data_IF_279598858006
#
_entry.id   IF_279598858006
#
_cell.length_a   1.000
_cell.length_b   1.000
_cell.length_c   1.000
_cell.angle_alpha   90.00
_cell.angle_beta   90.00
_cell.angle_gamma   90.00
#
_symmetry.space_group_name_H-M   'P 1'
#
loop_
_entity.id
_entity.type
_entity.pdbx_description
1 polymer ?
#
# COMPACT_ATOMS: atom_id res chain seq x y z
N UNK A 1 12.25 -9.64 11.76
CA UNK A 1 12.14 -9.94 12.78
C UNK A 1 11.15 -8.36 13.01
N UNK A 2 10.35 -8.20 13.90
CA UNK A 2 9.37 -7.77 14.50
C UNK A 2 9.29 -6.53 15.18
N UNK A 3 8.89 -5.44 14.56
CA UNK A 3 9.38 -3.84 15.10
C UNK A 3 8.57 -3.00 15.93
N UNK A 4 7.43 -2.97 15.42
CA UNK A 4 5.76 -2.72 16.07
C UNK A 4 4.76 -3.12 15.83
N UNK A 5 3.65 -2.61 16.55
CA UNK A 5 2.44 -2.93 16.58
C UNK A 5 1.57 -1.46 16.88
N UNK A 6 0.27 -1.27 16.17
CA UNK A 6 -0.31 -0.52 16.19
C UNK A 6 -1.68 -0.78 16.11
N UNK A 7 -2.59 0.12 16.65
CA UNK A 7 -4.30 0.26 16.68
C UNK A 7 -4.62 1.54 16.36
N UNK A 8 -5.18 1.71 14.74
CA UNK A 8 -5.99 2.95 14.33
C UNK A 8 -7.29 3.27 14.36
N UNK A 9 -8.09 4.05 14.71
CA UNK A 9 -9.39 4.39 14.15
C UNK A 9 -9.78 5.91 13.62
N UNK A 10 -9.72 5.38 12.22
CA UNK A 10 -9.98 6.60 11.58
C UNK A 10 -9.05 7.25 11.15
N UNK A 11 -8.77 8.27 11.50
CA UNK A 11 -7.73 9.39 11.89
C UNK A 11 -6.95 9.25 13.08
N UNK A 12 -7.05 8.14 14.02
CA UNK A 12 -6.67 8.64 15.18
C UNK A 12 -5.82 7.27 15.42
N UNK A 13 -4.18 7.19 15.90
CA UNK A 13 -3.72 6.60 16.47
C UNK A 13 -3.68 6.45 17.50
N UNK A 14 -4.07 4.88 18.19
CA UNK A 14 -4.88 4.50 19.51
C UNK A 14 -3.90 4.22 20.67
N UNK A 15 -2.59 3.46 19.82
CA UNK A 15 -1.72 2.93 20.73
C UNK A 15 -0.45 2.82 19.69
N UNK A 16 0.76 3.12 19.84
CA UNK A 16 1.49 2.05 19.07
C UNK A 16 2.68 1.50 20.30
N UNK A 17 3.33 0.45 19.73
CA UNK A 17 4.30 -0.33 20.71
C UNK A 17 5.70 0.25 20.74
N UNK A 18 5.85 1.04 19.69
CA UNK A 18 7.15 1.34 19.48
C UNK A 18 7.00 3.14 18.59
N UNK A 19 7.43 4.25 19.84
CA UNK A 19 6.86 5.78 19.30
C UNK A 19 7.81 5.71 18.04
N UNK A 20 9.43 5.52 17.78
CA UNK A 20 10.11 5.73 17.17
C UNK A 20 9.04 5.12 15.53
N UNK A 21 8.47 4.32 15.68
CA UNK A 21 7.18 3.96 14.06
C UNK A 21 5.98 4.52 14.52
N UNK A 22 5.58 5.71 15.05
CA UNK A 22 4.39 6.38 15.41
C UNK A 22 4.32 6.75 13.90
N UNK A 23 5.31 7.20 12.88
CA UNK A 23 5.50 8.16 11.73
C UNK A 23 4.70 6.92 10.33
N UNK A 24 5.81 5.85 10.74
CA UNK A 24 5.53 4.75 9.66
C UNK A 24 3.80 4.26 9.86
N UNK A 25 3.45 4.09 11.20
CA UNK A 25 2.11 3.70 11.07
C UNK A 25 1.07 4.82 10.32
N UNK A 26 0.93 6.29 10.71
CA UNK A 26 0.56 7.44 10.18
C UNK A 26 0.64 6.82 8.50
N UNK A 27 1.06 6.75 7.63
CA UNK A 27 1.30 6.27 6.78
C UNK A 27 -0.21 5.61 5.70
N UNK A 28 -0.62 4.70 6.85
CA UNK A 28 -2.12 3.63 6.86
C UNK A 28 -2.66 4.71 6.20
N UNK A 29 -2.98 5.91 7.05
CA UNK A 29 -4.42 7.03 6.58
C UNK A 29 -3.70 7.85 5.34
N UNK A 30 -2.83 7.70 5.04
CA UNK A 30 -2.67 8.58 3.90
C UNK A 30 -3.12 7.43 2.39
N UNK A 31 -2.38 6.40 2.07
CA UNK A 31 -2.61 5.05 1.49
C UNK A 31 -4.12 4.58 1.44
N UNK A 32 -4.83 4.79 3.09
CA UNK A 32 -6.41 4.64 2.76
C UNK A 32 -6.96 5.55 1.90
N UNK A 33 -6.74 6.98 2.19
CA UNK A 33 -7.26 8.35 1.24
C UNK A 33 -6.80 7.77 -0.02
N UNK A 34 -5.72 7.41 -0.50
CA UNK A 34 -5.47 7.56 -1.77
C UNK A 34 -6.41 5.90 -2.42
N UNK A 35 -6.60 4.98 -1.95
CA UNK A 35 -7.24 3.96 -2.12
C UNK A 35 -8.85 4.10 -2.20
N UNK A 36 -9.09 4.87 -1.30
CA UNK A 36 -10.63 5.49 -1.90
C UNK A 36 -10.97 6.23 -2.32
N UNK A 37 -10.26 6.93 -2.59
CA UNK A 37 -10.45 8.44 -3.79
C UNK A 37 -9.86 7.74 -5.49
N UNK A 38 -9.47 6.51 -5.49
CA UNK A 38 -10.02 5.78 -6.51
C UNK A 38 -11.30 5.26 -7.03
N UNK A 39 -11.97 4.80 -6.53
CA UNK A 39 -13.32 4.87 -6.18
C UNK A 39 -14.37 4.83 -4.90
N UNK A 40 -15.25 5.68 -4.39
CA UNK A 40 -15.60 6.12 -3.30
C UNK A 40 -16.53 4.95 -3.48
N UNK A 41 -17.48 3.99 -3.97
CA UNK A 41 -18.07 3.44 -4.11
C UNK A 41 -17.52 2.14 -3.89
N UNK A 42 -16.34 1.58 -4.01
CA UNK A 42 -15.78 0.19 -3.58
C UNK A 42 -15.44 0.25 -2.37
N UNK A 43 -15.34 -0.96 -1.93
CA UNK A 43 -15.28 -1.74 -0.49
C UNK A 43 -13.40 -2.18 -0.46
N UNK A 44 -12.87 -1.17 -0.43
CA UNK A 44 -11.65 -1.49 -0.19
C UNK A 44 -10.87 -1.80 1.36
N UNK A 45 -9.87 -2.49 0.95
CA UNK A 45 -9.93 -3.13 2.51
C UNK A 45 -7.79 -3.04 2.15
N UNK A 46 -7.21 -2.62 2.90
CA UNK A 46 -6.22 -2.14 2.98
C UNK A 46 -5.17 -3.46 3.21
N UNK A 47 -4.28 -4.12 3.28
CA UNK A 47 -3.87 -5.56 3.56
C UNK A 47 -2.24 -5.27 3.71
N UNK A 48 -1.08 -4.96 3.19
CA UNK A 48 -0.07 -4.75 2.83
C UNK A 48 0.14 -3.08 2.65
N UNK A 49 1.84 -2.17 3.37
CA UNK A 49 2.20 -1.91 2.72
C UNK A 49 3.75 -2.27 2.91
N UNK A 50 4.68 -1.80 1.99
CA UNK A 50 6.20 -2.44 1.89
C UNK A 50 6.64 -1.34 1.95
N UNK A 51 7.93 -1.36 2.53
CA UNK A 51 8.88 0.03 2.63
C UNK A 51 10.03 -0.21 1.96
N UNK A 52 11.12 0.94 2.09
CA UNK A 52 12.58 0.48 1.63
C UNK A 52 13.23 1.64 1.48
N UNK A 53 14.05 1.10 2.85
CA UNK A 53 14.91 2.37 3.43
C UNK A 53 16.40 2.14 3.14
N UNK A 54 17.23 3.18 3.25
CA UNK A 54 18.89 2.61 2.97
C UNK A 54 19.15 1.91 4.12
N UNK A 55 19.05 1.70 5.16
CA UNK A 55 19.43 0.73 6.35
C UNK A 55 18.62 -0.95 6.55
N UNK A 56 17.75 -0.82 5.49
CA UNK A 56 16.52 -2.16 5.61
C UNK A 56 15.22 -1.96 4.88
N UNK A 57 14.76 -2.64 4.49
CA UNK A 57 13.44 -3.65 4.13
C UNK A 57 12.38 -3.87 5.09
N UNK A 58 11.29 -2.76 5.43
CA UNK A 58 10.42 -2.85 6.67
C UNK A 58 8.49 -3.17 5.53
N UNK A 59 7.74 -4.43 6.06
CA UNK A 59 6.50 -4.25 5.75
C UNK A 59 5.59 -4.49 6.97
N UNK A 60 4.58 -4.00 6.69
CA UNK A 60 3.49 -3.30 7.71
C UNK A 60 2.41 -4.42 6.84
N UNK A 61 2.00 -5.58 7.94
CA UNK A 61 1.13 -6.16 7.65
C UNK A 61 -0.31 -5.23 8.60
N UNK A 62 -1.90 -5.54 7.64
CA UNK A 62 -2.95 -4.33 8.61
C UNK A 62 -3.94 -5.41 8.37
N UNK A 63 -4.98 -5.51 9.34
CA UNK A 63 -6.05 -5.91 9.17
C UNK A 63 -6.85 -4.78 9.31
N UNK A 64 -7.42 -4.45 7.99
CA UNK A 64 -8.18 -3.77 7.84
C UNK A 64 -9.64 -3.96 8.17
N UNK A 65 -10.62 -3.78 9.20
CA UNK A 65 -11.78 -3.45 9.50
C UNK A 65 -13.14 -2.21 9.07
N UNK A 66 -14.00 -2.44 8.36
CA UNK A 66 -15.00 -1.53 8.20
C UNK A 66 -16.33 -2.00 8.95
N UNK A 67 -16.22 -0.86 9.94
CA UNK A 67 -17.84 -0.94 10.66
C UNK A 67 -19.17 -0.50 10.54
N UNK A 68 -19.88 -1.29 10.68
CA UNK A 68 -21.50 -0.75 10.61
C UNK A 68 -21.13 0.44 10.55
N UNK A 69 -20.69 1.49 11.34
CA UNK A 69 -20.80 2.73 10.96
C UNK A 69 -19.80 3.69 10.11
N UNK A 70 -19.37 2.92 9.07
CA UNK A 70 -18.78 2.91 8.09
C UNK A 70 -17.20 3.41 8.53
N UNK A 71 -16.80 3.22 10.05
CA UNK A 71 -15.35 3.62 11.07
C UNK A 71 -14.30 2.34 10.35
N UNK A 72 -12.90 3.37 10.00
CA UNK A 72 -11.97 2.30 9.68
C UNK A 72 -10.94 1.81 11.01
N UNK A 73 -11.30 0.87 11.29
CA UNK A 73 -10.44 0.54 12.27
C UNK A 73 -9.52 -0.48 11.61
N UNK A 74 -7.98 -0.19 12.02
CA UNK A 74 -6.88 -0.63 11.54
C UNK A 74 -6.37 -1.29 12.71
N UNK A 75 -5.69 -3.07 12.51
CA UNK A 75 -4.78 -3.23 13.35
C UNK A 75 -3.26 -3.18 12.39
N UNK A 76 -2.07 -3.04 12.89
CA UNK A 76 -1.04 -2.91 11.88
C UNK A 76 0.21 -3.94 12.83
N UNK A 77 1.78 -4.70 12.22
CA UNK A 77 2.34 -5.08 12.74
C UNK A 77 3.16 -4.97 11.31
N UNK A 78 4.42 -4.10 12.04
CA UNK A 78 5.47 -3.71 11.28
C UNK A 78 6.82 -4.36 11.19
N UNK A 79 7.42 -5.16 10.55
CA UNK A 79 8.37 -5.92 10.90
C UNK A 79 9.27 -6.49 9.16
N UNK A 80 10.43 -6.98 9.58
CA UNK A 80 11.29 -7.18 7.99
C UNK A 80 10.19 -8.84 8.10
N UNK A 81 9.55 -8.65 7.58
CA UNK A 81 8.97 -9.81 6.60
C UNK A 81 8.39 -10.25 5.68
N UNK A 82 8.07 -11.34 4.84
CA UNK A 82 7.70 -11.34 3.62
C UNK A 82 5.92 -11.29 3.47
N UNK A 83 5.52 -11.24 2.57
CA UNK A 83 4.17 -10.91 2.31
C UNK A 83 3.31 -12.17 2.37
N UNK A 84 4.09 -13.39 2.63
CA UNK A 84 3.06 -14.49 2.52
C UNK A 84 3.34 -15.55 3.93
N UNK A 85 3.58 -14.82 4.89
CA UNK A 85 4.22 -15.41 6.03
C UNK A 85 3.08 -15.85 6.65
N UNK A 86 2.81 -16.97 6.95
CA UNK A 86 2.09 -17.81 7.83
C UNK A 86 1.65 -17.59 8.99
N UNK A 87 3.15 -17.62 9.48
CA UNK A 87 3.47 -17.25 10.82
C UNK A 87 2.94 -15.51 11.15
N UNK A 88 3.04 -14.56 10.23
CA UNK A 88 3.43 -12.94 10.45
C UNK A 88 1.36 -12.97 10.41
N UNK A 89 0.58 -14.18 9.43
CA UNK A 89 -1.03 -13.92 9.42
C UNK A 89 -1.53 -14.98 10.84
N UNK A 90 -0.94 -15.62 11.33
CA UNK A 90 -1.10 -16.19 12.57
C UNK A 90 -0.92 -14.78 13.64
N UNK A 91 -0.11 -14.40 13.71
CA UNK A 91 0.23 -13.14 14.42
C UNK A 91 -0.60 -11.86 14.78
N UNK A 92 -0.99 -11.81 13.13
CA UNK A 92 -2.09 -11.05 13.30
C UNK A 92 -3.16 -11.46 13.62
N UNK A 93 -3.86 -12.24 13.54
CA UNK A 93 -5.21 -13.25 13.81
C UNK A 93 -4.77 -13.28 15.35
N UNK A 94 -4.38 -13.67 16.18
CA UNK A 94 -4.17 -13.40 17.62
C UNK A 94 -3.88 -12.38 18.35
N UNK A 95 -3.30 -11.03 17.12
CA UNK A 95 -3.20 -9.77 18.07
C UNK A 95 -4.72 -9.60 17.69
N UNK A 96 -5.57 -9.38 16.95
CA UNK A 96 -6.60 -9.11 16.50
C UNK A 96 -7.84 -10.00 17.92
N UNK A 97 -7.49 -11.40 17.57
CA UNK A 97 -8.13 -12.27 18.69
C UNK A 97 -8.25 -11.37 20.40
N UNK A 98 -6.91 -11.61 21.26
CA UNK A 98 -7.09 -11.08 22.09
C UNK A 98 -7.25 -9.47 22.48
N UNK A 99 -6.96 -8.58 21.33
CA UNK A 99 -7.55 -7.58 21.74
C UNK A 99 -8.61 -7.09 21.90
N UNK A 100 -9.41 -8.24 20.44
CA UNK A 100 -11.35 -8.19 20.83
C UNK A 100 -11.74 -8.75 21.92
N UNK A 101 -10.64 -9.85 22.82
CA UNK A 101 -11.38 -10.30 23.98
C UNK A 101 -11.15 -9.38 24.82
N UNK A 102 -10.81 -8.67 24.97
CA UNK A 102 -10.91 -7.67 26.08
C UNK A 102 -11.44 -6.09 25.79
N UNK A 103 -11.73 -5.94 24.20
CA UNK A 103 -12.58 -4.64 24.02
C UNK A 103 -13.42 -4.72 22.49
N UNK A 104 -14.44 -5.69 22.74
CA UNK A 104 -15.29 -6.36 22.13
C UNK A 104 -16.26 -5.55 21.32
N UNK A 105 -15.78 -4.40 21.13
CA UNK A 105 -16.64 -3.65 19.99
C UNK A 105 -15.55 -2.12 20.08
N UNK A 106 -15.82 -1.33 18.56
CA UNK A 106 -14.95 -0.45 18.59
C UNK A 106 -15.26 1.03 18.95
N UNK A 107 -16.75 0.94 19.77
CA UNK A 107 -16.75 2.07 20.97
C UNK A 107 -16.32 1.34 22.20
N UNK A 108 -15.96 0.36 22.06
CA UNK A 108 -15.07 0.20 23.80
C UNK A 108 -13.91 0.29 23.83
N UNK A 109 -13.14 0.08 22.51
CA UNK A 109 -11.72 0.50 21.80
C UNK A 109 -11.78 2.11 22.15
N UNK A 110 -12.24 2.49 21.35
CA UNK A 110 -12.22 3.81 21.38
C UNK A 110 -12.33 4.27 22.80
N UNK A 111 -13.61 4.19 23.58
CA UNK A 111 -13.90 4.63 24.91
C UNK A 111 -12.36 4.37 26.10
N UNK A 112 -11.58 2.91 25.55
CA UNK A 112 -10.87 2.70 26.60
C UNK A 112 -9.61 3.13 26.20
N UNK A 113 -9.21 3.40 25.07
CA UNK A 113 -8.20 4.54 24.61
C UNK A 113 -7.61 5.52 25.04
N UNK A 114 -8.90 6.26 25.55
CA UNK A 114 -8.58 7.38 26.59
C UNK A 114 -7.84 7.48 27.76
N UNK A 115 -8.02 6.13 28.59
CA UNK A 115 -7.60 5.68 29.84
C UNK A 115 -6.03 5.36 29.87
N UNK A 116 -5.06 5.05 30.07
CA UNK A 116 -3.79 4.46 30.44
C UNK A 116 -3.98 3.08 30.69
N UNK A 117 -4.90 2.73 31.12
CA UNK A 117 -5.13 1.28 31.32
C UNK A 117 -4.91 0.70 30.12
N UNK A 118 -5.57 1.21 28.80
CA UNK A 118 -5.50 0.43 27.81
C UNK A 118 -4.29 0.08 27.20
N UNK A 119 -3.53 1.26 27.13
CA UNK A 119 -2.12 1.40 26.58
C UNK A 119 -1.19 0.16 27.90
N UNK A 120 -1.83 0.00 28.74
CA UNK A 120 -1.12 -1.27 29.49
C UNK A 120 -1.39 -2.39 29.23
N UNK A 121 -2.37 -2.85 29.37
CA UNK A 121 -3.04 -3.73 28.12
C UNK A 121 -2.75 -4.93 27.10
N UNK A 122 -2.74 -2.95 26.00
CA UNK A 122 -2.30 -3.79 25.17
C UNK A 122 -0.45 -3.92 25.04
N UNK A 123 0.08 -3.45 25.65
CA UNK A 123 1.47 -3.42 25.63
C UNK A 123 2.17 -4.92 25.91
N UNK A 124 1.01 -5.45 27.59
CA UNK A 124 1.01 -6.61 27.88
C UNK A 124 1.01 -8.05 26.51
N UNK A 125 -0.08 -7.39 25.94
CA UNK A 125 -0.68 -8.57 24.46
C UNK A 125 0.18 -8.58 23.66
N UNK A 126 1.27 -7.59 23.61
CA UNK A 126 2.08 -7.16 22.22
C UNK A 126 3.37 -7.62 22.51
N UNK A 127 3.95 -7.45 23.97
CA UNK A 127 4.96 -7.64 24.62
C UNK A 127 4.91 -9.57 24.47
N UNK A 128 3.69 -10.50 24.83
CA UNK A 128 3.51 -11.69 25.00
C UNK A 128 3.49 -12.33 23.25
N UNK A 129 2.89 -11.51 22.48
CA UNK A 129 3.29 -11.98 21.05
C UNK A 129 4.51 -11.66 20.09
N UNK A 130 5.45 -10.36 20.68
CA UNK A 130 6.69 -10.63 20.55
C UNK A 130 7.22 -11.95 20.59
N UNK A 131 7.39 -12.29 22.05
CA UNK A 131 8.08 -13.31 22.44
C UNK A 131 8.01 -14.54 22.14
N UNK A 132 6.64 -14.74 21.86
CA UNK A 132 5.68 -15.91 21.17
C UNK A 132 6.43 -16.41 19.36
N UNK A 133 6.10 -15.21 18.86
CA UNK A 133 6.34 -15.17 17.40
C UNK A 133 7.64 -14.80 16.92
N UNK A 134 8.98 -14.68 17.76
CA UNK A 134 10.33 -13.97 17.27
C UNK A 134 11.41 -15.23 16.91
N UNK A 135 11.29 -16.31 17.67
CA UNK A 135 11.38 -17.18 16.34
C UNK A 135 11.03 -18.26 15.64
N UNK A 136 9.57 -18.33 15.85
CA UNK A 136 8.83 -18.88 14.37
C UNK A 136 9.22 -17.95 13.02
N UNK A 137 8.85 -16.96 13.34
CA UNK A 137 9.25 -15.77 11.90
C UNK A 137 10.77 -15.56 11.52
N UNK A 138 12.14 -16.25 12.35
CA UNK A 138 12.85 -16.40 12.18
C UNK A 138 13.37 -17.47 11.39
N UNK A 139 12.48 -18.82 11.59
CA UNK A 139 12.65 -20.38 11.33
C UNK A 139 11.79 -20.60 10.07
N UNK A 140 10.93 -19.41 9.82
CA UNK A 140 10.27 -19.94 8.50
C UNK A 140 10.80 -19.81 6.95
N UNK A 141 10.50 -21.27 6.17
CA UNK A 141 10.95 -21.10 4.94
C UNK A 141 9.82 -20.94 4.11
N UNK A 142 9.88 -19.78 3.41
CA UNK A 142 8.76 -19.13 2.02
C UNK A 142 9.26 -19.76 0.95
N UNK A 143 8.44 -20.60 0.33
CA UNK A 143 8.49 -20.97 -1.20
C UNK A 143 7.11 -19.53 -1.94
N UNK A 144 8.24 -18.89 -2.60
CA UNK A 144 7.49 -18.10 -3.40
C UNK A 144 6.69 -18.94 -4.69
N UNK A 145 5.33 -19.35 -4.61
CA UNK A 145 4.62 -19.99 -5.37
C UNK A 145 3.77 -18.58 -6.31
N UNK A 146 4.10 -19.01 -7.53
CA UNK A 146 3.08 -18.54 -9.19
C UNK A 146 1.81 -18.83 -9.03
N UNK A 147 0.87 -18.15 -8.67
CA UNK A 147 -0.64 -18.51 -9.06
C UNK A 147 -0.90 -18.59 -10.65
N UNK A 148 -1.76 -18.95 -10.94
CA UNK A 148 -2.47 -19.34 -12.79
C UNK A 148 -3.50 -18.24 -12.69
N UNK A 149 -3.45 -17.23 -11.74
CA UNK A 149 -4.35 -16.20 -11.76
C UNK A 149 -4.75 -15.30 -12.90
N UNK A 150 -5.00 -15.01 -13.55
CA UNK A 150 -5.43 -14.41 -14.77
C UNK A 150 -4.46 -12.66 -14.31
N UNK A 151 -3.05 -12.14 -14.80
CA UNK A 151 -2.90 -10.96 -14.66
C UNK A 151 -3.33 -9.86 -15.47
N UNK A 152 -3.80 -8.35 -14.81
CA UNK A 152 -4.11 -7.39 -15.16
C UNK A 152 -3.48 -5.92 -15.02
N UNK A 153 -3.09 -5.49 -15.72
CA UNK A 153 -2.10 -4.01 -15.65
C UNK A 153 -3.26 -3.21 -15.70
N UNK A 154 -3.63 -2.36 -14.69
CA UNK A 154 -5.19 -1.64 -14.68
C UNK A 154 -4.29 -0.03 -15.35
N UNK A 155 -3.16 0.08 -14.54
CA UNK A 155 -2.56 1.46 -14.66
C UNK A 155 -1.51 1.76 -14.98
N UNK A 156 -1.13 2.31 -15.35
CA UNK A 156 0.88 2.30 -15.68
C UNK A 156 0.97 4.30 -15.74
N UNK A 157 2.08 4.65 -15.11
CA UNK A 157 2.26 6.01 -15.28
C UNK A 157 3.76 6.18 -14.94
N UNK A 158 4.07 8.06 -15.95
CA UNK A 158 5.07 8.13 -15.42
C UNK A 158 5.09 9.78 -15.00
N UNK A 159 5.36 10.55 -13.79
CA UNK A 159 5.16 11.46 -13.35
C UNK A 159 6.30 12.00 -12.68
N UNK A 160 6.63 13.54 -13.22
CA UNK A 160 7.09 14.27 -12.06
C UNK A 160 6.81 14.95 -10.93
N UNK A 161 7.16 15.19 -9.41
CA UNK A 161 6.66 15.49 -8.72
C UNK A 161 5.02 15.38 -8.85
N UNK A 162 4.63 14.51 -9.19
CA UNK A 162 2.93 13.85 -9.32
C UNK A 162 2.51 14.83 -10.12
N UNK A 163 3.36 15.46 -11.28
CA UNK A 163 2.57 16.05 -12.34
C UNK A 163 2.65 14.48 -13.75
N UNK A 164 1.55 14.31 -13.96
CA UNK A 164 1.22 13.19 -14.61
C UNK A 164 2.46 13.71 -15.85
N UNK A 165 3.02 13.10 -17.23
CA UNK A 165 3.95 13.04 -18.01
C UNK A 165 3.68 12.11 -18.86
N UNK A 166 3.31 10.94 -18.26
CA UNK A 166 2.01 9.61 -18.73
C UNK A 166 1.42 9.20 -17.94
N UNK A 167 0.10 9.07 -18.48
CA UNK A 167 -0.98 8.06 -17.70
C UNK A 167 -1.76 7.08 -18.69
N UNK A 168 -1.49 5.81 -18.26
CA UNK A 168 -2.50 4.92 -19.60
C UNK A 168 -3.32 3.77 -18.46
N UNK A 169 -4.46 3.82 -18.83
CA UNK A 169 -5.02 3.11 -18.14
C UNK A 169 -5.42 1.93 -19.11
N UNK A 170 -5.08 0.81 -18.80
CA UNK A 170 -4.87 -0.44 -19.93
C UNK A 170 -6.75 -0.96 -19.18
N UNK A 171 -6.43 -1.64 -17.99
CA UNK A 171 -8.28 -1.81 -17.75
C UNK A 171 -8.75 -1.11 -17.11
N UNK A 172 -10.05 -1.08 -17.67
CA UNK A 172 -11.65 -0.27 -17.49
C UNK A 172 -11.92 -0.85 -15.73
N UNK A 173 -11.58 -1.87 -15.28
CA UNK A 173 -11.65 -2.45 -14.19
C UNK A 173 -11.65 -1.41 -13.00
N UNK A 174 -10.81 -0.63 -13.60
CA UNK A 174 -10.45 0.33 -12.54
C UNK A 174 -11.49 1.92 -12.15
N UNK A 175 -12.45 1.46 -13.31
CA UNK A 175 -13.41 2.52 -13.26
C UNK A 175 -14.38 1.79 -13.19
N UNK A 176 -14.87 0.52 -12.79
CA UNK A 176 -15.94 -0.15 -12.19
C UNK A 176 -16.56 0.76 -10.72
N UNK A 177 -18.15 0.94 -11.15
CA UNK A 177 -18.87 1.57 -10.02
C UNK A 177 -18.20 3.76 -10.35
N UNK A 178 -17.39 4.07 -11.21
CA UNK A 178 -16.75 5.17 -10.75
C UNK A 178 -18.16 6.20 -10.63
N UNK A 179 -18.26 7.04 -9.81
CA UNK A 179 -18.93 8.10 -9.21
C UNK A 179 -19.14 9.18 -10.27
N UNK A 180 -18.38 9.54 -11.74
CA UNK A 180 -18.53 9.90 -12.58
C UNK A 180 -18.83 8.96 -14.34
N UNK A 181 -19.30 10.20 -15.08
CA UNK A 181 -19.45 9.20 -16.26
C UNK A 181 -17.94 9.38 -16.71
N UNK A 182 -17.66 8.32 -17.56
CA UNK A 182 -16.84 7.61 -17.84
C UNK A 182 -16.42 8.37 -19.64
N UNK A 183 -15.42 9.52 -19.18
CA UNK A 183 -15.10 10.27 -20.34
C UNK A 183 -13.97 10.92 -20.22
N UNK A 184 -13.34 10.93 -21.23
CA UNK A 184 -11.29 10.92 -21.80
C UNK A 184 -11.52 12.10 -20.47
N UNK A 185 -11.90 12.99 -20.60
CA UNK A 185 -11.71 14.20 -19.39
C UNK A 185 -11.68 13.85 -18.13
N UNK A 186 -12.70 12.92 -17.80
CA UNK A 186 -12.52 12.41 -16.19
C UNK A 186 -11.13 10.93 -16.16
N UNK A 187 -11.05 10.66 -16.85
CA UNK A 187 -10.39 9.73 -16.86
C UNK A 187 -8.79 10.31 -16.57
N UNK A 188 -8.49 11.51 -17.61
CA UNK A 188 -7.20 12.13 -17.54
C UNK A 188 -7.20 12.99 -15.78
N UNK A 189 -8.14 13.13 -15.13
CA UNK A 189 -8.89 13.84 -13.86
C UNK A 189 -8.27 12.39 -13.15
N UNK A 190 -8.69 11.58 -13.13
CA UNK A 190 -8.62 10.26 -11.99
C UNK A 190 -7.07 9.94 -12.41
N UNK A 191 -6.34 9.55 -13.57
CA UNK A 191 -4.79 9.79 -13.98
C UNK A 191 -4.04 10.27 -13.19
N UNK A 192 -4.23 12.08 -13.09
CA UNK A 192 -3.55 12.98 -12.48
C UNK A 192 -3.76 12.90 -10.97
N UNK A 193 -4.87 12.60 -10.57
CA UNK A 193 -5.14 12.12 -8.74
C UNK A 193 -4.39 10.77 -8.41
N UNK A 194 -4.16 9.97 -8.90
CA UNK A 194 -3.02 8.73 -8.56
C UNK A 194 -1.80 9.32 -8.58
N UNK A 195 -1.16 10.19 -9.52
CA UNK A 195 0.40 10.33 -9.36
C UNK A 195 0.67 11.33 -8.29
N UNK A 196 -0.17 12.51 -8.33
CA UNK A 196 -0.37 13.31 -7.29
C UNK A 196 -0.30 12.41 -5.89
N UNK A 197 -1.36 12.00 -5.65
CA UNK A 197 -1.56 11.34 -4.54
C UNK A 197 -0.16 10.27 -3.94
N UNK A 198 0.03 9.25 -4.57
CA UNK A 198 1.12 8.73 -5.00
C UNK A 198 2.65 9.84 -4.58
N UNK A 199 2.75 10.66 -5.22
CA UNK A 199 4.25 11.50 -5.09
C UNK A 199 3.71 12.15 -3.43
N UNK A 200 2.26 12.30 -3.39
CA UNK A 200 1.92 12.86 -2.16
C UNK A 200 2.84 11.67 -0.63
N UNK A 201 2.34 10.23 -1.00
CA UNK A 201 2.15 9.56 0.34
C UNK A 201 3.91 9.51 -0.17
N UNK A 202 4.41 9.36 -0.97
CA UNK A 202 6.37 9.28 -1.20
C UNK A 202 6.55 10.09 -0.54
N UNK A 203 6.50 11.25 -0.88
CA UNK A 203 7.27 12.79 -0.30
C UNK A 203 6.51 12.43 1.45
N UNK A 204 5.46 12.17 1.96
CA UNK A 204 5.35 12.14 3.55
C UNK A 204 6.30 11.00 3.93
N UNK A 205 5.88 9.61 3.40
CA UNK A 205 6.93 8.81 3.91
C UNK A 205 8.49 8.90 4.40
N UNK A 206 8.89 9.68 2.85
CA UNK A 206 10.12 10.04 3.32
C UNK A 206 10.61 10.96 4.70
N UNK A 207 9.42 12.08 4.61
CA UNK A 207 9.75 13.05 5.80
C UNK A 207 9.25 12.46 6.97
N UNK A 208 8.19 12.05 7.07
CA UNK A 208 8.15 11.63 8.49
C UNK A 208 8.52 10.53 8.71
N UNK A 209 8.55 9.40 7.99
CA UNK A 209 9.31 8.07 8.57
C UNK A 209 10.18 7.45 7.94
N UNK A 210 11.59 8.49 7.23
CA UNK A 210 12.68 8.49 7.14
C UNK A 210 12.56 7.10 6.26
N UNK A 211 11.71 6.89 5.32
CA UNK A 211 11.50 4.97 4.37
C UNK A 211 10.77 5.41 3.06
N UNK A 212 10.94 5.14 2.13
CA UNK A 212 10.68 4.95 0.85
C UNK A 212 8.98 4.03 0.77
N UNK A 213 7.80 4.15 -0.03
CA UNK A 213 6.60 3.52 0.01
C UNK A 213 7.04 3.03 -1.64
N UNK A 214 6.94 1.47 -1.76
CA UNK A 214 7.32 0.76 -2.82
C UNK A 214 6.17 -0.22 -3.31
N UNK A 215 5.33 -0.70 -2.18
CA UNK A 215 4.43 -1.54 -2.79
C UNK A 215 2.70 -1.45 -1.67
N UNK A 216 1.74 -1.31 -2.30
CA UNK A 216 0.46 -1.12 -1.47
C UNK A 216 0.21 -2.57 -2.39
N UNK A 217 -0.79 -3.42 -1.01
CA UNK A 217 -1.37 -4.33 -1.39
C UNK A 217 -3.18 -4.03 -0.78
N UNK A 218 -4.10 -4.38 -1.63
CA UNK A 218 -5.30 -4.10 -1.09
C UNK A 218 -6.45 -4.45 -1.68
N UNK A 219 -7.19 -5.36 -1.05
CA UNK A 219 -8.84 -6.32 -1.62
C UNK A 219 -9.56 -5.35 -2.38
N UNK A 220 -10.40 -5.63 -3.20
CA UNK A 220 -11.63 -4.75 -3.76
C UNK A 220 -12.30 -6.14 -3.26
N UNK A 221 -13.36 -5.70 -2.00
CA UNK A 221 -14.78 -6.61 -1.87
C UNK A 221 -15.85 -6.43 -2.56
N UNK A 222 -15.98 -5.33 -3.79
CA UNK A 222 -16.88 -4.91 -4.76
C UNK A 222 -16.66 -6.30 -5.61
N UNK A 223 -15.53 -6.76 -5.98
CA UNK A 223 -15.18 -7.64 -7.38
C UNK A 223 -14.96 -8.93 -6.79
N UNK A 224 -15.60 -9.20 -5.76
CA UNK A 224 -15.32 -10.64 -5.17
C UNK A 224 -14.03 -11.44 -4.44
N UNK A 225 -13.54 -10.05 -3.91
CA UNK A 225 -12.57 -9.79 -3.50
C UNK A 225 -10.88 -10.01 -4.04
N UNK A 226 -10.91 -9.22 -5.35
CA UNK A 226 -10.00 -9.22 -6.30
C UNK A 226 -8.60 -8.32 -5.62
N UNK A 227 -7.81 -9.11 -5.18
CA UNK A 227 -6.25 -8.46 -4.55
C UNK A 227 -5.69 -7.66 -5.84
N UNK A 228 -5.40 -6.07 -5.47
CA UNK A 228 -4.59 -5.44 -5.90
C UNK A 228 -3.28 -4.89 -5.15
N UNK A 229 -2.56 -4.43 -6.33
CA UNK A 229 -1.31 -4.07 -5.59
C UNK A 229 -1.11 -2.71 -6.73
N UNK A 230 -0.43 -1.89 -5.57
CA UNK A 230 0.43 -0.66 -6.25
C UNK A 230 1.95 -0.96 -6.32
N UNK A 231 2.68 -0.74 -6.93
CA UNK A 231 3.87 -0.18 -7.42
C UNK A 231 4.55 0.69 -7.98
N UNK A 232 5.15 1.68 -6.94
CA UNK A 232 5.43 2.25 -6.82
C UNK A 232 6.94 2.58 -6.93
N UNK A 233 7.97 3.44 -8.04
CA UNK A 233 9.19 3.74 -7.68
C UNK A 233 9.83 4.77 -8.20
N UNK A 234 11.13 5.18 -8.12
CA UNK A 234 11.60 6.38 -8.56
C UNK A 234 12.70 6.22 -9.34
N UNK A 235 12.35 6.72 -10.70
CA UNK A 235 13.35 6.89 -11.55
C UNK A 235 14.04 7.70 -11.86
N UNK A 236 15.25 8.31 -11.76
CA UNK A 236 16.35 9.24 -11.72
C UNK A 236 15.73 11.07 -11.29
N UNK A 237 14.50 10.72 -11.03
CA UNK A 237 13.99 11.97 -10.68
C UNK A 237 12.34 11.68 -10.92
N UNK A 238 11.54 11.22 -11.69
CA UNK A 238 10.28 10.51 -11.75
C UNK A 238 9.73 9.18 -11.16
N UNK A 239 8.82 9.64 -10.76
CA UNK A 239 8.13 8.53 -10.75
C UNK A 239 7.56 7.38 -11.80
N UNK A 240 7.80 6.17 -11.54
CA UNK A 240 7.29 4.96 -12.22
C UNK A 240 5.49 4.70 -11.37
N UNK A 241 4.69 5.00 -11.67
CA UNK A 241 3.61 4.05 -10.94
C UNK A 241 2.66 3.00 -11.72
N UNK A 242 2.27 2.05 -11.03
CA UNK A 242 1.25 1.25 -11.70
C UNK A 242 0.94 0.46 -10.70
N UNK A 243 -0.46 -0.11 -11.10
CA UNK A 243 -1.91 -0.60 -10.39
C UNK A 243 -1.94 -1.57 -11.16
N UNK A 244 -2.14 -2.65 -10.52
CA UNK A 244 -2.34 -4.51 -11.10
C UNK A 244 -3.09 -5.39 -10.49
N UNK A 245 -3.72 -6.60 -10.49
CA UNK A 245 -4.33 -7.67 -10.33
C UNK A 245 -3.92 -8.95 -10.29
N UNK A 246 -3.81 -9.69 -9.76
CA UNK A 246 -3.55 -11.54 -10.45
C UNK A 246 -2.23 -11.72 -9.24
N UNK A 247 -1.20 -12.76 -10.01
CA UNK A 247 -0.23 -13.11 -9.93
C UNK A 247 0.80 -11.88 -9.72
N UNK A 248 0.87 -11.28 -7.73
CA UNK A 248 1.95 -10.53 -7.83
C UNK A 248 3.52 -11.01 -7.46
N UNK A 249 3.93 -11.89 -7.97
CA UNK A 249 5.43 -12.46 -8.56
C UNK A 249 5.44 -11.83 -9.89
N UNK A 250 4.66 -12.14 -10.66
CA UNK A 250 5.18 -11.88 -11.85
C UNK A 250 5.04 -10.35 -12.47
N UNK A 251 3.55 -9.77 -11.95
CA UNK A 251 3.25 -8.44 -12.22
C UNK A 251 4.86 -8.10 -11.29
N UNK A 252 5.51 -7.68 -10.61
CA UNK A 252 6.58 -7.57 -9.72
C UNK A 252 8.05 -7.70 -11.12
N UNK A 253 7.66 -8.65 -11.45
CA UNK A 253 8.69 -8.88 -12.63
C UNK A 253 8.70 -7.77 -13.72
N UNK A 254 7.23 -7.92 -14.55
CA UNK A 254 6.87 -7.00 -15.30
C UNK A 254 6.95 -5.85 -14.63
N UNK A 255 7.08 -5.37 -13.38
CA UNK A 255 7.28 -3.47 -13.10
C UNK A 255 8.74 -3.31 -13.04
N UNK A 256 9.50 -4.70 -12.61
CA UNK A 256 10.96 -4.32 -12.46
C UNK A 256 11.97 -3.95 -13.94
N UNK A 257 10.74 -4.93 -14.96
CA UNK A 257 11.73 -4.48 -16.74
C UNK A 257 11.41 -3.12 -16.76
N UNK A 258 9.84 -2.70 -16.40
CA UNK A 258 9.19 -1.86 -16.93
C UNK A 258 10.76 -0.49 -16.36
N UNK A 259 10.37 -0.70 -14.95
CA UNK A 259 12.16 0.35 -14.27
C UNK A 259 13.13 0.22 -14.59
N UNK A 260 13.90 -0.78 -15.45
CA UNK A 260 15.05 -1.58 -15.83
C UNK A 260 15.14 -0.54 -17.21
N UNK A 261 14.09 -0.62 -18.12
CA UNK A 261 14.01 0.26 -19.44
C UNK A 261 13.76 1.75 -19.40
N UNK A 262 12.91 2.11 -18.47
CA UNK A 262 12.72 3.55 -18.58
C UNK A 262 13.93 4.02 -17.56
N UNK A 263 14.82 3.63 -17.19
CA UNK A 263 16.15 3.81 -16.23
C UNK A 263 17.28 4.48 -17.26
N UNK A 264 16.64 3.46 -18.62
CA UNK A 264 18.28 3.92 -19.77
C UNK A 264 17.64 5.03 -20.57
N UNK A 265 16.27 5.66 -20.25
CA UNK A 265 15.62 6.80 -21.58
C UNK A 265 16.11 7.88 -20.82
N UNK A 266 17.13 8.45 -22.24
CA UNK A 266 17.85 9.91 -21.89
C UNK A 266 17.06 11.06 -21.75
N UNK A 267 15.65 10.63 -22.22
CA UNK A 267 14.69 11.98 -21.83
C UNK A 267 14.33 12.16 -20.36
N UNK A 268 14.49 10.55 -19.51
CA UNK A 268 14.01 10.50 -18.47
C UNK A 268 15.37 11.00 -17.09
N UNK A 269 16.95 11.72 -17.91
CA UNK A 269 17.95 11.71 -17.22
C UNK A 269 18.03 13.57 -16.82
N UNK A 270 16.82 14.29 -17.55
CA UNK A 270 16.80 15.88 -17.58
C UNK A 270 15.59 15.80 -16.95
N UNK A 271 15.85 17.10 -15.59
CA UNK A 271 14.84 17.72 -15.33
C UNK A 271 13.45 18.15 -15.74
N UNK A 272 12.39 17.97 -15.70
CA UNK A 272 11.19 17.84 -16.37
C UNK A 272 11.02 19.27 -16.68
N UNK A 273 10.87 19.98 -17.79
CA UNK A 273 10.64 21.24 -18.08
C UNK A 273 9.34 21.83 -18.48
N UNK A 274 8.34 21.09 -18.40
CA UNK A 274 6.80 21.25 -18.53
C UNK A 274 6.35 21.21 -20.06
N UNK A 275 7.75 20.64 -20.76
CA UNK A 275 7.46 20.45 -22.35
C UNK A 275 7.08 18.56 -22.31
N UNK A 276 5.94 18.47 -22.94
CA UNK A 276 5.84 17.06 -22.90
C UNK A 276 6.12 16.21 -24.43
N UNK A 277 6.23 17.28 -25.10
CA UNK A 277 6.69 16.63 -26.69
C UNK A 277 8.17 15.45 -26.76
N UNK A 278 8.83 15.63 -26.09
CA UNK A 278 10.17 14.78 -25.92
C UNK A 278 9.49 13.32 -25.22
N UNK A 279 9.04 13.15 -24.76
CA UNK A 279 8.45 11.75 -24.00
C UNK A 279 7.19 11.07 -24.49
N UNK A 280 6.42 11.74 -25.73
CA UNK A 280 5.60 11.29 -26.42
C UNK A 280 5.92 9.48 -27.13
N UNK A 281 7.32 9.80 -27.43
CA UNK A 281 6.93 7.91 -27.78
C UNK A 281 7.78 6.93 -26.46
N UNK A 282 7.51 7.80 -25.14
CA UNK A 282 7.69 6.77 -24.21
C UNK A 282 5.87 5.98 -23.57
N UNK A 283 4.72 6.25 -24.16
CA UNK A 283 3.40 6.34 -24.19
C UNK A 283 3.70 5.05 -25.59
N UNK A 284 4.47 4.92 -26.45
CA UNK A 284 4.42 3.51 -27.52
C UNK A 284 5.06 2.79 -26.64
N UNK A 285 6.81 2.96 -26.32
CA UNK A 285 7.08 2.29 -25.57
C UNK A 285 6.96 1.13 -24.26
N UNK A 286 5.91 2.25 -23.91
CA UNK A 286 4.77 1.20 -22.18
C UNK A 286 4.04 0.46 -22.86
N UNK A 287 3.04 0.86 -24.01
CA UNK A 287 2.12 -0.12 -24.50
C UNK A 287 2.73 -0.93 -25.50
N UNK A 288 4.10 -0.59 -26.07
CA UNK A 288 4.64 -2.44 -26.20
C UNK A 288 5.02 -3.23 -25.75
N UNK A 289 5.59 -2.84 -23.81
CA UNK A 289 5.91 -3.68 -22.99
C UNK A 289 4.96 -4.57 -22.26
N UNK A 290 3.57 -3.56 -22.40
CA UNK A 290 2.72 -4.30 -21.59
C UNK A 290 1.72 -4.70 -22.25
N UNK A 291 1.47 -4.42 -23.39
CA UNK A 291 0.38 -6.16 -24.22
C UNK A 291 1.42 -7.18 -25.24
N UNK A 292 2.68 -6.90 -25.00
CA UNK A 292 3.41 -8.31 -24.70
C UNK A 292 2.97 -9.68 -24.08
#
# INVERSE_FOLDING_TARGET
MITGFSIILDDDVLYVSNENKYPTFEIVLFVKKLISSLNPKNFWRLTNIYFEGETGKERMIIKHIVTENDQNLFFCITGDFLSNSEEVSKLMAEYYEKVTLNYETVEFIQKASKNSEFSKIIKLITAYLWDKYREPLEDENIDLQCSDTENKIMYCGISSQGLPIISQLYDKTLLHNFHREITGENIELLSSNISANLATIAMNTQIRAKTNIKEVHFDDLGENGCKKIILYSNINEYSLDFIASGDFVKIKEIFKQLEDNFSQEQVLKKEFMGDLKPYRYLKTHLDDMILQ
#
